data_IF_799643774869
#
_entry.id   IF_799643774869
#
_cell.length_a   1.000
_cell.length_b   1.000
_cell.length_c   1.000
_cell.angle_alpha   90.00
_cell.angle_beta   90.00
_cell.angle_gamma   90.00
#
_symmetry.space_group_name_H-M   'P 1'
#
loop_
_entity.id
_entity.type
_entity.pdbx_description
1 polymer ?
#
# COMPACT_ATOMS: atom_id res chain seq x y z
N UNK A 1 11.26 14.78 2.28
CA UNK A 1 9.97 13.36 2.28
C UNK A 1 10.71 11.93 3.14
N UNK A 2 9.69 11.69 4.30
CA UNK A 2 10.57 10.48 5.50
C UNK A 2 9.51 9.47 5.26
N UNK A 3 9.91 7.82 4.46
CA UNK A 3 9.45 6.87 4.47
C UNK A 3 9.73 6.26 5.45
N UNK A 4 9.23 5.21 5.97
CA UNK A 4 9.46 3.90 7.10
C UNK A 4 9.17 2.76 6.34
N UNK A 5 10.05 2.12 5.42
CA UNK A 5 10.12 0.42 5.20
C UNK A 5 10.19 -0.25 6.39
N UNK A 6 9.05 -1.02 6.77
CA UNK A 6 8.78 -2.11 7.61
C UNK A 6 8.72 -3.40 7.28
N UNK A 7 9.85 -4.18 7.40
CA UNK A 7 10.20 -5.69 6.73
C UNK A 7 9.48 -6.08 7.84
N UNK A 8 8.87 -5.41 8.87
CA UNK A 8 8.41 -7.16 9.68
C UNK A 8 7.31 -5.64 10.89
N UNK A 9 6.16 -5.43 10.48
CA UNK A 9 5.17 -4.71 11.65
C UNK A 9 3.46 -4.76 11.29
N UNK A 10 3.25 -6.35 11.14
CA UNK A 10 1.78 -6.15 10.52
C UNK A 10 0.78 -5.29 12.12
N UNK A 11 1.56 -5.43 13.09
CA UNK A 11 0.83 -4.26 14.60
C UNK A 11 0.25 -3.40 14.26
N UNK A 12 1.20 -2.56 13.41
CA UNK A 12 1.33 -1.18 13.14
C UNK A 12 0.54 -0.60 12.36
N UNK A 13 -0.23 -1.40 11.46
CA UNK A 13 -1.33 -0.65 10.51
C UNK A 13 -2.31 -1.13 11.50
N UNK A 14 -2.49 -2.06 12.41
CA UNK A 14 -4.12 -2.12 13.25
C UNK A 14 -4.61 -1.18 14.27
N UNK A 15 -3.53 -0.62 14.26
CA UNK A 15 -3.80 1.03 15.47
C UNK A 15 -4.96 1.99 14.69
N UNK A 16 -4.67 2.12 13.46
CA UNK A 16 -6.03 2.81 12.93
C UNK A 16 -5.74 4.12 12.83
N UNK A 17 -4.44 4.58 12.72
CA UNK A 17 -3.84 6.42 13.18
C UNK A 17 -4.10 7.50 11.97
N UNK A 18 -4.95 6.98 11.49
CA UNK A 18 -5.21 7.84 10.12
C UNK A 18 -3.56 7.87 9.27
N UNK A 19 -2.64 6.78 8.80
CA UNK A 19 -1.90 7.00 8.31
C UNK A 19 -2.09 6.33 7.13
N UNK A 20 -1.51 6.30 5.79
CA UNK A 20 -1.45 5.96 4.51
C UNK A 20 -0.13 4.77 4.48
N UNK A 21 -0.76 3.84 3.48
CA UNK A 21 0.39 2.49 3.46
C UNK A 21 0.50 2.24 2.09
N UNK A 22 1.52 1.84 1.73
CA UNK A 22 1.45 1.28 0.34
C UNK A 22 2.25 -0.47 0.58
N UNK A 23 1.43 -1.43 0.26
CA UNK A 23 1.67 -2.91 0.66
C UNK A 23 2.30 -3.38 -1.56
N UNK A 24 3.42 -3.63 -0.96
CA UNK A 24 4.23 -4.63 -2.40
C UNK A 24 3.86 -6.13 -1.83
N UNK A 25 3.20 -6.31 -3.22
CA UNK A 25 2.82 -7.99 -3.15
C UNK A 25 3.13 -9.05 -4.02
N UNK A 26 3.52 -10.15 -4.38
CA UNK A 26 3.54 -10.93 -5.79
C UNK A 26 2.32 -10.88 -6.06
N UNK A 27 1.62 -10.78 -7.53
CA UNK A 27 0.99 -11.22 -7.73
C UNK A 27 1.07 -12.21 -8.99
N UNK A 28 -0.24 -12.92 -9.52
CA UNK A 28 0.11 -14.52 -10.57
C UNK A 28 0.01 -13.62 -11.65
N UNK A 29 0.47 -13.73 -12.82
CA UNK A 29 0.26 -13.13 -14.58
C UNK A 29 -0.30 -15.08 -15.17
N UNK A 30 -1.32 -15.05 -15.86
CA UNK A 30 -1.68 -15.63 -16.00
C UNK A 30 -1.21 -16.02 -17.58
N UNK A 31 -1.79 -14.65 -18.30
CA UNK A 31 -0.56 -15.00 -19.65
C UNK A 31 0.45 -15.23 -19.92
N UNK A 32 1.28 -14.77 -18.89
CA UNK A 32 2.88 -14.97 -19.11
C UNK A 32 3.66 -15.95 -18.00
N UNK A 33 2.38 -15.99 -17.20
CA UNK A 33 2.90 -17.74 -16.25
C UNK A 33 4.09 -17.17 -15.33
N UNK A 34 4.07 -15.71 -15.08
CA UNK A 34 5.29 -15.50 -14.52
C UNK A 34 4.43 -14.57 -13.02
N UNK A 35 5.37 -14.73 -11.86
CA UNK A 35 4.91 -13.61 -10.85
C UNK A 35 5.31 -11.83 -11.49
N UNK A 36 4.49 -11.30 -10.63
CA UNK A 36 4.82 -9.63 -11.16
C UNK A 36 4.76 -9.25 -9.37
N UNK A 37 5.79 -8.16 -8.95
CA UNK A 37 5.15 -7.13 -7.71
C UNK A 37 3.95 -6.31 -8.55
N UNK A 38 3.20 -5.86 -7.69
CA UNK A 38 2.29 -4.62 -7.70
C UNK A 38 2.04 -3.74 -6.50
N UNK A 39 1.62 -3.02 -6.23
CA UNK A 39 1.54 -1.98 -5.28
C UNK A 39 0.18 -2.05 -4.54
N UNK A 40 -0.81 -2.12 -3.53
CA UNK A 40 -1.88 -1.44 -3.01
C UNK A 40 -1.76 -0.23 -2.09
N UNK A 41 -2.39 1.06 -2.25
CA UNK A 41 -2.17 1.87 -1.35
C UNK A 41 -3.67 1.92 -0.56
N UNK A 42 -3.34 2.07 1.37
CA UNK A 42 -4.45 1.49 1.46
C UNK A 42 -4.11 2.89 3.16
N UNK A 43 -5.63 3.40 3.31
CA UNK A 43 -5.61 4.22 4.71
C UNK A 43 -6.00 3.36 5.98
N UNK A 44 -5.31 3.32 7.07
CA UNK A 44 -5.51 2.87 8.75
C UNK A 44 -6.79 2.83 9.09
N UNK A 45 -7.43 3.88 8.89
CA UNK A 45 -8.81 4.00 9.26
C UNK A 45 -9.85 3.25 9.27
N UNK A 46 -9.51 2.67 7.46
CA UNK A 46 -10.44 1.74 6.41
C UNK A 46 -11.72 2.62 6.19
N UNK A 47 -11.11 3.54 5.62
CA UNK A 47 -12.48 4.23 4.50
C UNK A 47 -11.76 3.90 2.98
N UNK A 48 -11.74 2.96 2.70
CA UNK A 48 -12.07 2.25 0.85
C UNK A 48 -13.04 2.59 0.47
N UNK A 49 -13.25 4.09 -0.07
CA UNK A 49 -13.89 5.07 -1.06
C UNK A 49 -14.30 3.71 -2.19
N UNK A 50 -15.21 3.20 -2.11
CA UNK A 50 -15.09 1.75 -3.23
C UNK A 50 -16.63 2.68 -3.74
N UNK A 51 -16.95 2.97 -5.03
CA UNK A 51 -18.70 2.78 -5.94
C UNK A 51 -19.49 2.16 -4.88
N UNK A 52 -19.02 1.31 -4.04
CA UNK A 52 -20.15 0.30 -3.12
C UNK A 52 -20.09 0.49 -1.73
N UNK A 53 -19.66 1.31 -1.46
CA UNK A 53 -19.71 2.26 -0.02
C UNK A 53 -18.25 1.44 0.96
N UNK A 54 -18.37 2.18 2.42
CA UNK A 54 -17.60 1.54 2.88
C UNK A 54 -17.33 -0.54 3.35
N UNK A 55 -16.18 -0.51 3.17
CA UNK A 55 -16.52 -1.61 3.56
C UNK A 55 -14.98 -1.54 4.33
N UNK A 56 -15.17 -2.00 6.07
CA UNK A 56 -14.00 -2.58 6.60
C UNK A 56 -13.45 -3.76 6.68
N UNK A 57 -12.13 -4.28 6.71
CA UNK A 57 -11.10 -4.43 6.55
C UNK A 57 -11.56 -5.56 7.56
N UNK A 58 -12.11 -6.06 8.33
CA UNK A 58 -12.15 -6.93 8.86
C UNK A 58 -12.92 -8.04 8.10
N UNK A 59 -13.65 -7.64 7.28
CA UNK A 59 -13.93 -8.77 6.28
C UNK A 59 -13.38 -8.67 5.18
N UNK A 60 -12.34 -7.84 5.13
CA UNK A 60 -11.18 -7.93 4.06
C UNK A 60 -10.16 -9.15 3.67
N UNK A 61 -10.33 -10.39 3.61
CA UNK A 61 -9.50 -11.82 3.43
C UNK A 61 -8.06 -11.16 2.68
N UNK A 62 -7.49 -10.23 2.43
CA UNK A 62 -6.47 -9.60 2.13
C UNK A 62 -5.66 -10.44 2.95
N UNK A 63 -5.01 -11.35 2.27
CA UNK A 63 -3.77 -12.06 2.94
C UNK A 63 -2.61 -11.35 3.20
N UNK A 64 -2.49 -10.09 4.03
CA UNK A 64 -1.18 -9.50 4.16
C UNK A 64 0.30 -10.62 4.53
N UNK A 65 -0.40 -12.02 4.86
CA UNK A 65 0.79 -12.91 4.45
C UNK A 65 1.44 -12.76 3.20
N UNK A 66 1.23 -12.51 2.29
CA UNK A 66 1.54 -12.24 0.39
C UNK A 66 1.96 -10.77 0.49
N UNK A 67 2.28 -9.83 1.58
CA UNK A 67 2.73 -8.78 1.39
C UNK A 67 4.09 -9.10 1.95
N UNK A 68 5.12 -8.48 1.00
CA UNK A 68 6.51 -8.50 1.14
C UNK A 68 6.71 -7.67 1.71
N UNK A 69 6.50 -6.27 1.63
CA UNK A 69 6.88 -4.61 1.90
C UNK A 69 5.72 -3.64 1.90
N UNK A 70 5.62 -3.46 3.42
CA UNK A 70 5.19 -1.82 3.75
C UNK A 70 5.64 -0.98 3.77
N UNK A 71 5.18 0.12 2.79
CA UNK A 71 5.68 1.73 3.50
C UNK A 71 4.87 2.29 4.17
N UNK A 72 5.33 3.19 5.02
CA UNK A 72 4.48 3.90 5.76
C UNK A 72 4.76 5.47 5.45
N UNK A 73 3.44 6.16 4.44
CA UNK A 73 3.14 7.59 4.50
C UNK A 73 3.41 8.38 5.62
N UNK A 74 4.16 8.99 6.06
CA UNK A 74 4.94 10.17 6.87
C UNK A 74 4.22 11.11 6.76
N UNK A 75 3.64 12.27 5.61
CA UNK A 75 3.18 13.14 5.43
C UNK A 75 1.87 13.13 5.32
N UNK A 76 1.67 15.02 5.27
CA UNK A 76 0.14 15.43 5.42
C UNK A 76 -1.16 14.86 4.56
N UNK A 77 -2.40 14.25 4.26
CA UNK A 77 -3.17 14.23 3.72
C UNK A 77 -3.12 12.83 2.41
N UNK A 78 -3.23 12.88 1.71
CA UNK A 78 -3.11 11.31 0.87
C UNK A 78 -2.86 11.79 0.10
N UNK A 79 -1.77 10.24 0.08
CA UNK A 79 -0.37 10.21 -0.95
C UNK A 79 -1.25 9.70 -2.84
N UNK A 80 -0.58 10.23 -3.64
CA UNK A 80 -0.15 9.61 -4.97
C UNK A 80 0.32 8.29 -5.15
N UNK A 81 -0.16 7.03 -5.44
CA UNK A 81 0.45 5.88 -5.80
C UNK A 81 1.65 5.63 -6.65
N UNK A 82 2.84 5.49 -6.10
CA UNK A 82 4.23 5.20 -6.69
C UNK A 82 4.00 4.43 -7.17
N UNK A 83 5.20 4.47 -8.38
CA UNK A 83 6.02 3.37 -9.37
C UNK A 83 7.01 2.69 -8.60
N UNK A 84 6.40 0.87 -9.29
CA UNK A 84 7.28 0.63 -8.37
C UNK A 84 8.06 -0.58 -9.70
N UNK A 85 9.08 -1.02 -9.54
CA UNK A 85 9.57 -2.18 -10.46
C UNK A 85 8.63 -3.29 -9.81
N UNK A 86 8.14 -4.30 -11.19
CA UNK A 86 7.51 -4.90 -10.61
C UNK A 86 8.48 -6.67 -11.02
N UNK A 87 9.91 -6.50 -10.69
CA UNK A 87 10.43 -7.44 -10.60
C UNK A 87 10.84 -7.23 -9.06
N UNK A 88 11.73 -5.94 -8.72
CA UNK A 88 12.12 -5.94 -6.89
C UNK A 88 10.69 -5.59 -6.20
N UNK A 89 10.01 -4.75 -6.58
CA UNK A 89 9.03 -3.93 -5.58
C UNK A 89 9.43 -2.81 -5.27
N UNK A 90 10.78 -2.49 -5.13
CA UNK A 90 11.29 -1.35 -5.41
C UNK A 90 10.30 0.26 -5.80
N UNK A 91 10.10 0.73 -4.90
CA UNK A 91 9.93 2.26 -5.65
C UNK A 91 10.65 3.26 -6.73
N UNK A 92 10.31 3.19 -7.46
CA UNK A 92 11.28 3.78 -8.45
C UNK A 92 10.96 5.49 -8.53
N UNK A 93 10.09 4.93 -8.49
CA UNK A 93 9.27 6.68 -8.85
C UNK A 93 8.30 7.46 -7.78
N UNK A 94 8.49 8.06 -6.71
CA UNK A 94 8.07 8.81 -6.26
C UNK A 94 7.37 10.12 -6.84
N UNK A 95 6.06 10.58 -7.47
CA UNK A 95 5.48 11.52 -8.37
C UNK A 95 5.57 12.72 -7.12
N UNK A 96 5.80 14.11 -7.60
CA UNK A 96 6.55 14.51 -6.66
C UNK A 96 5.35 14.95 -6.08
N UNK A 97 4.53 15.11 -4.61
CA UNK A 97 3.48 15.20 -4.26
C UNK A 97 3.36 16.80 -4.44
N UNK A 98 2.41 17.53 -4.77
CA UNK A 98 1.86 18.99 -5.05
C UNK A 98 1.15 18.71 -3.50
N UNK A 99 1.59 19.07 -2.03
CA UNK A 99 0.80 19.40 -0.86
C UNK A 99 0.15 20.33 -1.17
N UNK A 100 -1.04 20.03 -0.90
CA UNK A 100 -2.33 21.36 -1.12
C UNK A 100 -1.73 22.62 -0.05
N UNK A 101 -1.49 24.03 -0.47
CA UNK A 101 -1.16 24.64 0.06
C UNK A 101 -2.01 25.23 0.96
#
# INVERSE_FOLDING_TARGET
MKINCFNKSRKTIRKKEDKWYFLIYSAWNLQTLSAYKTVLKINSKWDVLNLAGNKKFDNYNFYLKRVEVIYQWNGDGEPEIPTINKNTGEITDWKEQKGTE
#
